data_IF_645303948177
#
_entry.id   IF_645303948177
#
_cell.length_a   1.000
_cell.length_b   1.000
_cell.length_c   1.000
_cell.angle_alpha   90.00
_cell.angle_beta   90.00
_cell.angle_gamma   90.00
#
_symmetry.space_group_name_H-M   'P 1'
#
loop_
_entity.id
_entity.type
_entity.pdbx_description
1 polymer ?
#
# COMPACT_ATOMS: atom_id res chain seq x y z
N UNK A 1 -16.95 -9.24 -20.86
CA UNK A 1 -16.49 -8.23 -20.47
C UNK A 1 -16.16 -7.59 -21.85
N UNK A 2 -16.34 -6.16 -21.79
CA UNK A 2 -15.99 -5.68 -23.22
C UNK A 2 -14.66 -4.87 -22.67
N UNK A 3 -13.17 -5.29 -23.42
CA UNK A 3 -12.51 -4.57 -23.03
C UNK A 3 -12.13 -3.60 -24.06
N UNK A 4 -11.90 -1.87 -23.27
CA UNK A 4 -11.52 -1.31 -23.81
C UNK A 4 -9.99 -0.81 -23.94
N UNK A 5 -9.28 -1.10 -25.09
CA UNK A 5 -8.49 -0.63 -25.41
C UNK A 5 -8.35 0.69 -25.68
N UNK A 6 -8.54 1.78 -24.94
CA UNK A 6 -8.27 3.04 -24.60
C UNK A 6 -7.28 3.71 -25.84
N UNK A 7 -5.96 2.87 -25.50
CA UNK A 7 -4.85 3.43 -26.18
C UNK A 7 -4.23 4.31 -27.07
N UNK A 8 -5.65 3.89 -28.59
CA UNK A 8 -5.82 4.67 -29.60
C UNK A 8 -6.55 6.53 -29.59
N UNK A 9 -7.19 6.41 -28.45
CA UNK A 9 -7.94 7.86 -28.54
C UNK A 9 -7.21 8.72 -26.94
N UNK A 10 -6.67 7.66 -25.81
CA UNK A 10 -6.46 8.79 -24.75
C UNK A 10 -5.35 9.23 -24.49
N UNK A 11 -3.79 8.55 -25.34
CA UNK A 11 -2.55 8.94 -25.07
C UNK A 11 -2.24 10.01 -26.14
N UNK A 12 -2.55 10.85 -26.27
CA UNK A 12 -2.20 11.78 -27.33
C UNK A 12 -2.52 13.28 -26.55
N UNK A 13 -3.18 13.31 -25.55
CA UNK A 13 -3.22 14.30 -24.61
C UNK A 13 -2.22 15.07 -24.06
N UNK A 14 -1.80 16.11 -24.38
CA UNK A 14 0.40 16.09 -24.48
C UNK A 14 0.28 17.42 -23.67
N UNK A 15 -1.08 17.92 -23.31
CA UNK A 15 -1.28 18.78 -21.96
C UNK A 15 -2.15 18.32 -20.96
N UNK A 16 -1.90 17.08 -20.77
CA UNK A 16 -2.47 16.34 -19.32
C UNK A 16 -1.50 16.45 -18.72
N UNK A 17 -1.89 16.98 -17.38
CA UNK A 17 -0.96 17.02 -16.09
C UNK A 17 -1.06 15.91 -14.82
N UNK A 18 -2.86 15.71 -15.00
CA UNK A 18 -2.96 14.84 -13.92
C UNK A 18 -3.82 13.97 -14.75
N UNK A 19 -3.51 12.64 -14.48
CA UNK A 19 -4.58 10.96 -14.73
C UNK A 19 -4.32 10.04 -13.70
N UNK A 20 -6.03 10.20 -13.05
CA UNK A 20 -6.45 9.53 -11.88
C UNK A 20 -7.29 8.72 -12.94
N UNK A 21 -6.70 7.08 -12.52
CA UNK A 21 -7.80 5.97 -12.54
C UNK A 21 -7.86 5.12 -12.06
N UNK A 22 -8.60 4.97 -10.92
CA UNK A 22 -8.36 4.47 -9.66
C UNK A 22 -9.76 3.10 -10.32
N UNK A 23 -9.53 1.36 -10.07
CA UNK A 23 -10.28 0.37 -10.13
C UNK A 23 -10.91 -0.13 -11.08
N UNK A 24 -9.87 0.76 -12.56
CA UNK A 24 -10.71 0.28 -13.88
C UNK A 24 -10.44 -0.72 -14.38
N UNK A 25 -10.63 -2.39 -13.86
CA UNK A 25 -10.60 -3.62 -14.58
C UNK A 25 -10.74 -3.75 -15.74
N UNK A 26 -11.26 -3.49 -16.66
CA UNK A 26 -10.96 -3.34 -18.09
C UNK A 26 -10.52 -2.62 -18.73
N UNK A 27 -9.92 -1.29 -18.13
CA UNK A 27 -8.99 -0.14 -18.99
C UNK A 27 -7.56 -1.78 -19.43
N UNK A 28 -6.98 -1.61 -20.39
CA UNK A 28 -5.89 -2.26 -20.71
C UNK A 28 -5.24 -0.83 -21.76
N UNK A 29 -4.19 -0.58 -20.56
CA UNK A 29 -3.00 0.06 -21.33
C UNK A 29 -1.44 -0.64 -20.82
N UNK A 30 -0.32 0.34 -21.14
CA UNK A 30 1.30 0.15 -21.45
C UNK A 30 1.47 1.62 -21.03
N UNK A 31 2.26 1.42 -20.19
CA UNK A 31 2.68 2.60 -19.34
C UNK A 31 4.06 3.24 -19.95
N UNK A 32 4.62 2.51 -21.20
CA UNK A 32 5.51 3.54 -21.86
C UNK A 32 4.35 3.96 -22.78
N UNK A 33 3.60 3.53 -23.37
CA UNK A 33 2.86 4.61 -24.14
C UNK A 33 2.03 5.60 -23.37
N UNK A 34 2.18 5.77 -22.26
CA UNK A 34 1.38 6.60 -21.30
C UNK A 34 2.57 7.76 -21.10
N UNK A 35 3.96 7.09 -20.65
CA UNK A 35 4.78 8.18 -21.04
C UNK A 35 5.20 8.78 -22.16
N UNK A 36 5.17 8.42 -23.45
CA UNK A 36 4.98 8.59 -24.98
C UNK A 36 3.61 9.92 -24.92
N UNK A 37 3.08 9.53 -24.89
CA UNK A 37 1.79 10.25 -25.17
C UNK A 37 1.41 11.78 -24.01
N UNK A 38 1.84 10.86 -23.06
CA UNK A 38 1.76 12.31 -22.03
C UNK A 38 2.92 12.62 -21.32
N UNK A 39 3.80 13.17 -22.16
CA UNK A 39 5.27 13.63 -21.11
C UNK A 39 5.16 14.58 -20.33
N UNK A 40 4.16 15.00 -19.81
CA UNK A 40 3.79 16.68 -19.19
C UNK A 40 2.92 16.08 -17.44
N UNK A 41 2.57 14.78 -17.51
CA UNK A 41 2.45 14.21 -16.53
C UNK A 41 2.96 14.85 -15.33
N UNK A 42 2.25 15.32 -14.35
CA UNK A 42 3.10 15.65 -13.17
C UNK A 42 2.14 14.30 -11.79
N UNK A 43 1.09 14.04 -11.89
CA UNK A 43 0.29 12.61 -11.39
C UNK A 43 -0.59 12.08 -11.99
N UNK A 44 -0.13 10.99 -11.61
CA UNK A 44 -0.82 9.26 -11.86
C UNK A 44 -0.44 8.65 -11.13
N UNK A 45 -1.97 8.31 -11.17
CA UNK A 45 -2.77 7.18 -10.43
C UNK A 45 -3.16 6.31 -11.14
N UNK A 46 -2.70 5.01 -10.85
CA UNK A 46 -3.71 3.92 -11.61
C UNK A 46 -3.59 2.63 -10.45
N UNK A 47 -4.38 3.13 -9.34
CA UNK A 47 -4.32 1.96 -8.26
C UNK A 47 -5.37 1.56 -8.97
N UNK A 48 -5.46 -0.39 -8.61
CA UNK A 48 -5.92 -1.48 -8.65
C UNK A 48 -6.62 -1.73 -9.96
N UNK A 49 -5.67 -1.28 -10.66
CA UNK A 49 -5.96 -1.41 -12.59
C UNK A 49 -4.91 -2.40 -12.89
N UNK A 50 -5.89 -4.19 -12.73
CA UNK A 50 -5.00 -5.29 -13.08
C UNK A 50 -4.53 -5.60 -14.97
N UNK A 51 -5.12 -4.83 -15.43
CA UNK A 51 -4.64 -4.59 -17.16
C UNK A 51 -3.81 -3.53 -16.99
N UNK A 52 -3.11 -3.02 -16.64
CA UNK A 52 -2.17 -1.85 -16.56
C UNK A 52 -0.79 -2.58 -16.73
N UNK A 53 -0.11 -2.53 -17.85
CA UNK A 53 1.36 -3.39 -17.90
C UNK A 53 2.22 -3.07 -17.81
N UNK A 54 3.84 -2.94 -18.23
CA UNK A 54 4.79 -2.14 -18.86
C UNK A 54 5.53 -2.82 -17.72
N UNK A 55 7.17 -2.10 -18.21
CA UNK A 55 8.41 -2.29 -17.30
C UNK A 55 8.85 -1.25 -16.54
N UNK A 56 9.39 -0.96 -15.48
CA UNK A 56 9.25 0.18 -14.59
C UNK A 56 10.67 0.46 -14.94
N UNK A 57 11.38 -0.95 -15.46
CA UNK A 57 13.06 -0.90 -15.80
C UNK A 57 13.36 -0.61 -17.22
N UNK A 58 12.31 -0.43 -17.83
CA UNK A 58 12.12 -0.54 -19.59
C UNK A 58 13.13 0.74 -19.87
N UNK A 59 13.57 0.51 -21.03
CA UNK A 59 14.22 1.95 -21.77
C UNK A 59 13.49 3.21 -22.24
N UNK A 60 13.64 4.20 -21.77
CA UNK A 60 11.77 4.65 -22.42
C UNK A 60 11.44 5.53 -21.44
N UNK A 61 11.11 4.86 -20.61
CA UNK A 61 9.87 4.79 -19.47
C UNK A 61 10.53 6.51 -18.72
N UNK A 62 10.36 7.68 -19.22
CA UNK A 62 10.79 8.69 -18.64
C UNK A 62 9.43 9.42 -18.40
N UNK A 63 9.30 10.22 -16.93
CA UNK A 63 8.18 11.08 -16.67
C UNK A 63 8.93 11.96 -16.17
N UNK A 64 9.64 12.92 -17.37
CA UNK A 64 10.46 14.33 -15.99
C UNK A 64 9.41 15.06 -15.20
N UNK A 65 8.15 15.58 -15.42
CA UNK A 65 7.52 16.31 -14.29
C UNK A 65 6.84 15.18 -13.32
N UNK A 66 6.91 14.30 -13.12
CA UNK A 66 6.18 13.09 -12.18
C UNK A 66 6.32 13.49 -10.65
N UNK A 67 5.59 14.05 -10.60
CA UNK A 67 5.45 14.42 -8.79
C UNK A 67 5.27 12.93 -8.06
N UNK A 68 3.58 12.74 -8.34
CA UNK A 68 3.03 11.68 -7.65
C UNK A 68 2.78 10.04 -8.74
N UNK A 69 2.89 9.26 -8.19
CA UNK A 69 3.24 7.79 -9.19
C UNK A 69 2.34 7.13 -8.45
N UNK A 70 1.19 6.58 -8.32
CA UNK A 70 0.97 5.32 -7.87
C UNK A 70 0.53 4.25 -8.73
N UNK A 71 1.22 3.11 -8.67
CA UNK A 71 0.95 1.61 -9.36
C UNK A 71 0.59 0.71 -8.79
N UNK A 72 -0.05 0.81 -7.35
CA UNK A 72 -0.10 0.09 -6.47
C UNK A 72 -1.35 -0.91 -6.64
N UNK A 73 -1.03 -2.50 -7.15
CA UNK A 73 -1.88 -3.21 -7.13
C UNK A 73 -2.31 -3.41 -9.03
N UNK A 74 -1.15 -2.89 -10.10
CA UNK A 74 -0.98 -2.93 -10.76
C UNK A 74 -0.26 -4.34 -11.31
N UNK A 75 -0.25 -4.78 -12.93
CA UNK A 75 0.53 -5.59 -13.29
C UNK A 75 1.70 -5.54 -14.20
N UNK A 76 2.35 -4.17 -13.50
CA UNK A 76 3.14 -3.39 -14.04
C UNK A 76 4.59 -4.34 -13.61
N UNK A 77 5.83 -4.36 -14.15
CA UNK A 77 6.78 -5.46 -13.75
C UNK A 77 8.15 -4.45 -13.43
N UNK A 78 9.19 -5.19 -13.40
CA UNK A 78 10.54 -4.63 -13.98
C UNK A 78 11.39 -4.82 -12.08
N UNK A 79 12.81 -4.52 -12.86
CA UNK A 79 13.73 -5.42 -11.82
C UNK A 79 14.01 -3.71 -11.04
N UNK A 80 13.23 -4.14 -9.74
CA UNK A 80 13.82 -2.73 -8.91
C UNK A 80 14.77 -2.10 -8.51
N UNK A 81 15.84 -3.00 -8.60
CA UNK A 81 17.40 -3.43 -9.02
C UNK A 81 18.20 -2.23 -9.31
N UNK A 82 17.61 -2.07 -11.00
CA UNK A 82 17.97 -1.28 -11.79
C UNK A 82 17.20 0.25 -11.61
N UNK A 83 16.84 0.73 -10.80
CA UNK A 83 16.26 1.79 -10.61
C UNK A 83 17.41 2.93 -9.94
N UNK A 84 17.12 4.13 -10.74
CA UNK A 84 17.96 4.58 -10.04
C UNK A 84 17.20 6.00 -9.47
N UNK A 85 18.50 6.74 -8.62
CA UNK A 85 17.15 8.08 -7.91
C UNK A 85 17.26 8.84 -9.41
N UNK A 86 18.04 8.89 -10.52
CA UNK A 86 17.84 9.90 -11.21
C UNK A 86 16.30 9.63 -12.19
N UNK A 87 15.66 8.64 -12.23
CA UNK A 87 14.61 7.77 -12.98
C UNK A 87 13.00 8.88 -12.41
N UNK A 88 13.05 9.37 -10.97
CA UNK A 88 11.98 10.08 -11.03
C UNK A 88 11.98 11.55 -10.28
N UNK A 89 12.81 12.50 -11.23
CA UNK A 89 13.93 13.61 -11.03
C UNK A 89 12.77 14.90 -10.10
N UNK A 90 11.47 14.36 -9.93
CA UNK A 90 10.69 15.79 -9.42
C UNK A 90 9.53 14.80 -8.21
N UNK A 91 9.82 13.55 -8.17
CA UNK A 91 9.01 12.77 -7.30
C UNK A 91 9.00 12.74 -5.99
N UNK A 92 7.69 13.48 -5.71
CA UNK A 92 6.87 13.36 -4.04
C UNK A 92 6.71 11.90 -3.26
N UNK A 93 5.76 11.80 -4.70
CA UNK A 93 4.90 10.20 -3.93
C UNK A 93 5.40 9.55 -5.06
N UNK A 94 5.67 8.30 -4.55
CA UNK A 94 6.19 7.13 -5.32
C UNK A 94 5.09 5.78 -4.73
N UNK A 95 4.26 4.83 -5.44
CA UNK A 95 3.78 3.75 -4.87
C UNK A 95 4.00 2.61 -5.94
N UNK A 96 4.92 2.02 -5.22
CA UNK A 96 5.60 0.85 -6.60
C UNK A 96 4.76 -0.47 -6.74
N UNK A 97 4.81 -0.90 -8.04
CA UNK A 97 3.60 -2.27 -7.80
C UNK A 97 4.37 -2.93 -7.10
N UNK A 98 3.79 -4.56 -6.97
CA UNK A 98 4.36 -6.04 -6.64
C UNK A 98 5.33 -6.25 -7.29
N UNK A 99 6.45 -5.61 -7.54
CA UNK A 99 8.02 -6.09 -7.92
C UNK A 99 8.88 -6.47 -7.36
N UNK A 100 8.66 -6.68 -6.07
CA UNK A 100 10.06 -6.68 -5.05
C UNK A 100 9.84 -8.27 -4.79
N UNK A 101 10.95 -9.31 -5.85
CA UNK A 101 10.95 -10.98 -5.61
C UNK A 101 11.35 -11.47 -4.26
N UNK A 102 12.07 -10.74 -3.28
CA UNK A 102 12.26 -10.78 -1.92
C UNK A 102 12.45 -9.97 -0.92
N UNK A 103 12.43 -10.71 0.38
CA UNK A 103 12.81 -9.52 1.54
C UNK A 103 14.49 -9.74 1.54
N UNK A 104 15.26 -10.31 0.91
CA UNK A 104 16.57 -10.05 0.75
C UNK A 104 16.68 -9.05 -0.23
N UNK A 105 15.79 -8.49 -1.22
CA UNK A 105 16.02 -7.65 -2.28
C UNK A 105 15.94 -6.30 -2.07
N UNK A 106 15.35 -6.18 -0.58
CA UNK A 106 14.21 -4.94 0.05
C UNK A 106 15.71 -4.12 0.19
N UNK A 107 17.11 -4.13 0.98
CA UNK A 107 18.39 -4.07 1.35
C UNK A 107 19.05 -3.60 0.42
N UNK A 108 19.03 -4.20 -0.90
CA UNK A 108 19.68 -3.54 -1.96
C UNK A 108 19.25 -2.44 -2.32
N UNK A 109 17.92 -2.24 -2.35
CA UNK A 109 17.11 -0.89 -2.86
C UNK A 109 17.06 0.09 -2.15
N UNK A 110 17.10 -0.25 -0.61
CA UNK A 110 16.77 0.72 0.45
C UNK A 110 18.07 2.33 0.01
N UNK A 111 18.96 2.02 -0.78
CA UNK A 111 19.64 3.09 -0.87
C UNK A 111 19.34 4.37 -1.83
N UNK A 112 18.15 3.36 -2.57
CA UNK A 112 18.05 4.49 -3.90
C UNK A 112 16.53 4.65 -3.39
N UNK A 113 15.86 3.77 -2.85
CA UNK A 113 14.60 4.68 -2.33
C UNK A 113 14.53 5.59 -0.96
N UNK A 114 15.96 5.41 -0.08
CA UNK A 114 16.18 6.57 0.43
C UNK A 114 16.77 7.88 0.15
N UNK A 115 17.43 7.84 -0.94
CA UNK A 115 18.23 8.73 -1.65
C UNK A 115 16.67 9.25 -2.54
N UNK A 116 15.82 8.82 -3.25
CA UNK A 116 14.40 9.43 -3.96
C UNK A 116 13.96 10.09 -2.87
N UNK A 117 13.95 9.72 -1.16
CA UNK A 117 13.13 10.22 -0.17
C UNK A 117 13.53 11.91 0.42
N UNK A 118 14.83 11.79 0.29
CA UNK A 118 16.23 13.06 1.15
C UNK A 118 16.00 14.22 -0.31
N UNK A 119 15.22 13.86 -1.33
CA UNK A 119 15.82 14.59 -2.49
C UNK A 119 14.99 16.38 -2.29
N UNK A 120 13.75 16.31 -1.44
CA UNK A 120 12.79 16.70 -1.03
C UNK A 120 12.82 17.53 0.27
N UNK A 121 12.48 18.32 0.29
CA UNK A 121 11.92 19.04 1.82
C UNK A 121 10.71 18.65 2.34
N UNK A 122 9.45 18.27 1.54
CA UNK A 122 8.20 17.51 2.02
C UNK A 122 8.54 15.78 2.01
N UNK A 123 8.20 15.33 3.08
CA UNK A 123 7.83 13.71 2.76
C UNK A 123 7.40 13.30 1.69
N UNK A 124 8.42 12.43 1.08
CA UNK A 124 8.54 11.80 -0.11
C UNK A 124 8.03 10.26 0.47
N UNK A 125 6.65 9.62 0.24
CA UNK A 125 6.44 8.54 0.16
C UNK A 125 6.83 7.95 -0.58
N UNK A 126 7.64 6.66 -0.37
CA UNK A 126 8.15 5.74 -1.74
C UNK A 126 8.03 4.29 -0.69
N UNK A 127 7.02 3.59 -1.48
CA UNK A 127 6.52 2.11 -0.91
C UNK A 127 6.92 1.48 -2.40
N UNK A 128 6.88 -0.15 -2.07
CA UNK A 128 7.21 -0.70 -3.16
C UNK A 128 6.83 -2.26 -2.12
N UNK A 129 6.08 -3.07 -3.15
CA UNK A 129 5.39 -4.83 -2.24
C UNK A 129 6.41 -5.65 -2.76
N UNK A 130 5.81 -6.35 -2.19
CA UNK A 130 6.26 -7.87 -2.70
C UNK A 130 5.39 -8.82 -3.54
N UNK A 131 6.42 -8.98 -4.56
CA UNK A 131 5.82 -10.04 -5.82
C UNK A 131 5.29 -11.24 -5.05
N UNK A 132 3.64 -11.13 -5.43
CA UNK A 132 3.22 -12.82 -5.35
C UNK A 132 3.65 -13.88 -5.69
N UNK A 133 4.69 -13.73 -6.55
CA UNK A 133 5.95 -14.52 -7.12
C UNK A 133 7.11 -14.99 -6.23
N UNK A 134 7.14 -14.18 -5.43
CA UNK A 134 8.14 -14.34 -3.94
C UNK A 134 8.26 -15.54 -3.59
N UNK A 135 9.13 -16.09 -3.25
CA UNK A 135 9.59 -17.25 -2.25
C UNK A 135 9.00 -17.14 -1.04
N UNK A 136 9.09 -16.07 -0.59
CA UNK A 136 8.73 -14.83 0.47
C UNK A 136 7.21 -14.74 1.09
N UNK A 137 6.35 -15.02 0.05
CA UNK A 137 5.03 -14.57 -0.74
C UNK A 137 4.01 -15.73 0.35
N UNK A 138 3.38 -15.28 1.12
CA UNK A 138 2.43 -16.16 1.51
C UNK A 138 0.67 -15.30 2.21
N UNK A 139 -0.39 -16.04 1.80
CA UNK A 139 -1.52 -15.09 1.61
C UNK A 139 -2.18 -15.74 3.22
N UNK A 140 -3.07 -14.46 3.12
CA UNK A 140 -3.55 -14.61 4.66
C UNK A 140 -4.11 -16.00 5.12
N UNK A 141 -3.94 -16.06 6.41
CA UNK A 141 -4.24 -16.86 7.32
C UNK A 141 -6.05 -17.62 6.83
N UNK A 142 -6.58 -17.08 6.39
CA UNK A 142 -8.71 -17.01 6.24
C UNK A 142 -8.26 -18.34 5.08
N UNK A 143 -7.60 -19.36 4.76
CA UNK A 143 -7.89 -19.89 3.94
C UNK A 143 -7.61 -21.16 4.96
N UNK A 144 -7.74 -21.10 6.40
CA UNK A 144 -7.98 -22.01 7.53
C UNK A 144 -9.25 -21.84 8.43
N UNK A 145 -10.02 -20.85 7.88
CA UNK A 145 -11.42 -20.57 8.36
C UNK A 145 -11.14 -19.66 9.59
N UNK A 146 -9.92 -18.55 9.60
CA UNK A 146 -10.03 -17.69 10.42
C UNK A 146 -10.59 -16.43 9.97
N UNK A 147 -11.70 -15.79 11.10
CA UNK A 147 -12.50 -15.14 10.02
C UNK A 147 -11.71 -13.07 10.13
N UNK A 148 -10.92 -12.83 10.84
CA UNK A 148 -10.06 -11.81 10.74
C UNK A 148 -8.32 -12.37 10.31
N UNK A 149 -7.98 -12.53 9.22
CA UNK A 149 -6.80 -12.37 8.31
C UNK A 149 -6.02 -11.28 8.79
N UNK A 150 -5.00 -10.94 9.70
CA UNK A 150 -4.47 -10.00 9.85
C UNK A 150 -3.65 -10.27 8.63
N UNK A 151 -3.15 -8.81 7.50
CA UNK A 151 -2.55 -8.83 6.34
C UNK A 151 -0.95 -8.87 6.65
N UNK A 152 -0.21 -9.70 6.25
CA UNK A 152 1.31 -9.77 6.01
C UNK A 152 2.04 -8.59 5.87
N UNK A 153 2.69 -8.17 6.52
CA UNK A 153 3.79 -6.43 5.96
C UNK A 153 4.12 -6.70 5.38
N UNK A 154 3.67 -6.95 3.88
CA UNK A 154 4.29 -7.21 2.63
C UNK A 154 4.92 -5.81 1.85
N UNK A 155 4.41 -4.80 1.80
CA UNK A 155 4.43 -3.06 1.52
C UNK A 155 6.16 -2.63 2.36
N UNK A 156 7.25 -2.61 1.87
CA UNK A 156 8.82 -1.51 2.41
C UNK A 156 7.79 -0.28 2.03
N UNK A 157 8.33 0.18 3.14
CA UNK A 157 7.70 1.67 3.07
C UNK A 157 8.82 2.50 3.95
N UNK A 158 9.22 3.45 2.61
CA UNK A 158 10.11 4.70 3.25
C UNK A 158 9.66 5.87 4.34
N UNK A 159 10.24 5.97 5.05
CA UNK A 159 9.40 6.91 6.34
C UNK A 159 10.38 8.06 6.09
N UNK A 160 9.69 9.02 6.66
CA UNK A 160 10.64 10.31 6.51
C UNK A 160 9.97 11.01 8.04
N UNK A 161 10.61 11.38 8.99
CA UNK A 161 10.62 12.53 10.35
C UNK A 161 11.96 13.64 10.96
N UNK A 162 11.26 14.60 10.66
CA UNK A 162 11.95 15.64 10.56
C UNK A 162 13.15 15.20 9.59
N UNK A 163 14.66 15.40 9.93
CA UNK A 163 15.95 15.63 8.81
C UNK A 163 15.84 13.94 8.48
N UNK A 164 15.55 13.35 9.26
CA UNK A 164 15.46 11.34 9.37
C UNK A 164 14.80 10.70 8.28
N UNK A 165 15.38 9.86 7.55
CA UNK A 165 14.40 8.79 6.93
C UNK A 165 14.67 7.35 7.29
N UNK A 166 13.69 6.78 7.40
CA UNK A 166 14.08 5.64 7.68
C UNK A 166 12.88 4.41 7.05
N UNK A 167 13.09 3.60 7.51
CA UNK A 167 12.04 3.08 6.36
C UNK A 167 11.83 1.39 7.45
N UNK A 168 10.27 0.91 7.28
CA UNK A 168 9.79 -0.35 8.02
C UNK A 168 9.14 -1.22 6.75
N UNK A 169 8.50 -2.53 7.10
CA UNK A 169 7.49 -2.97 6.63
C UNK A 169 6.03 -2.68 6.89
N UNK A 170 5.14 -2.97 6.31
CA UNK A 170 3.92 -2.29 6.67
C UNK A 170 2.74 -3.34 5.62
N UNK A 171 1.40 -3.41 5.99
CA UNK A 171 0.49 -3.68 5.22
C UNK A 171 -0.40 -2.84 4.57
N UNK A 172 -1.19 -3.10 3.64
CA UNK A 172 -1.92 -2.14 2.87
C UNK A 172 -2.98 -1.41 3.58
N UNK A 173 -3.60 -0.07 3.17
CA UNK A 173 -4.46 0.74 4.26
C UNK A 173 -5.36 -0.30 3.99
N UNK A 174 -6.12 -1.08 2.84
CA UNK A 174 -7.44 -1.96 3.08
C UNK A 174 -7.64 -2.73 4.38
N UNK A 175 -6.56 -2.60 5.31
CA UNK A 175 -7.22 -3.26 6.12
C UNK A 175 -6.20 -2.71 8.06
N UNK A 176 -6.27 -2.87 8.64
CA UNK A 176 -6.40 -2.98 10.02
C UNK A 176 -4.37 -2.04 9.62
N UNK A 177 -4.10 -1.52 9.36
CA UNK A 177 -2.35 -0.92 9.46
C UNK A 177 -1.36 -1.79 10.91
N UNK A 178 -0.66 -2.71 10.20
CA UNK A 178 0.28 -3.16 10.72
C UNK A 178 1.17 -3.35 10.06
N UNK A 179 2.78 -3.11 10.69
CA UNK A 179 3.96 -2.42 10.36
C UNK A 179 4.55 -3.01 11.37
N UNK A 180 5.75 -3.67 10.41
CA UNK A 180 6.94 -4.27 11.90
C UNK A 180 7.75 -2.47 12.62
N UNK A 181 8.93 -2.64 13.14
CA UNK A 181 9.35 -2.05 13.50
C UNK A 181 10.06 -0.39 12.80
N UNK A 182 10.08 0.04 12.87
CA UNK A 182 10.97 1.48 12.23
C UNK A 182 12.81 1.43 12.48
N UNK A 183 13.32 1.34 10.97
CA UNK A 183 14.75 1.13 11.25
C UNK A 183 15.09 2.76 10.66
N UNK A 184 15.49 3.23 11.35
CA UNK A 184 16.56 4.43 10.58
C UNK A 184 17.86 4.47 10.33
N UNK A 185 17.97 4.86 8.61
CA UNK A 185 19.44 5.12 7.81
C UNK A 185 19.86 5.93 8.37
N UNK A 186 19.52 7.15 9.02
CA UNK A 186 20.53 8.71 9.37
C UNK A 186 20.92 8.22 11.05
N UNK A 187 21.94 8.58 11.23
CA UNK A 187 21.96 9.30 12.49
C UNK A 187 20.94 10.26 13.27
N UNK A 188 20.76 10.34 14.36
CA UNK A 188 20.42 10.95 15.04
C UNK A 188 20.47 12.31 14.84
N UNK A 189 19.01 13.29 14.93
CA UNK A 189 20.11 14.87 14.84
C UNK A 189 20.16 15.00 15.88
N UNK A 190 21.59 16.66 15.69
CA UNK A 190 22.37 17.15 16.61
C UNK A 190 21.61 17.92 16.96
N UNK A 191 20.65 19.25 16.23
CA UNK A 191 20.20 20.12 16.44
C UNK A 191 18.85 20.06 17.03
N UNK A 192 18.61 21.36 18.44
CA UNK A 192 17.76 21.29 19.23
C UNK A 192 16.04 21.03 18.24
N UNK A 193 16.06 22.40 17.54
CA UNK A 193 15.41 21.92 16.69
C UNK A 193 14.71 20.80 15.78
N UNK A 194 15.82 20.25 15.16
CA UNK A 194 15.44 18.72 14.54
C UNK A 194 15.61 17.63 15.06
N UNK A 195 15.44 17.65 16.42
CA UNK A 195 15.25 16.46 17.34
C UNK A 195 13.94 17.06 17.90
N UNK A 196 13.19 17.70 18.09
CA UNK A 196 11.99 18.26 18.25
C UNK A 196 10.85 17.79 17.27
N UNK A 197 11.11 18.51 16.18
CA UNK A 197 10.29 17.48 15.01
C UNK A 197 10.57 15.97 14.62
N UNK A 198 11.44 15.83 14.81
CA UNK A 198 11.68 14.09 15.07
C UNK A 198 11.23 13.60 15.80
N UNK A 199 10.91 13.79 17.13
CA UNK A 199 10.18 13.42 18.23
C UNK A 199 8.73 13.47 17.81
N UNK A 200 8.08 14.90 17.57
CA UNK A 200 6.94 14.76 17.42
C UNK A 200 6.87 13.71 16.30
N UNK A 201 7.18 13.59 15.15
CA UNK A 201 7.02 12.83 13.98
C UNK A 201 7.13 11.20 14.24
N UNK A 202 7.95 11.09 15.17
CA UNK A 202 8.09 9.43 15.83
C UNK A 202 6.95 9.41 16.35
N UNK A 203 6.25 10.17 17.72
CA UNK A 203 5.64 9.90 18.35
C UNK A 203 3.97 9.67 17.44
N UNK A 204 3.94 10.33 16.74
CA UNK A 204 3.07 10.02 15.63
C UNK A 204 3.05 8.67 15.03
N UNK A 205 4.03 8.31 14.22
CA UNK A 205 4.31 7.10 13.56
C UNK A 205 4.79 5.76 14.92
N UNK A 206 4.62 5.89 15.93
CA UNK A 206 4.60 5.07 16.92
C UNK A 206 3.10 5.10 17.75
N UNK A 207 2.47 5.72 17.64
CA UNK A 207 1.19 5.34 18.15
C UNK A 207 0.18 5.10 17.36
N UNK A 208 0.57 4.32 15.66
CA UNK A 208 -0.05 3.57 14.89
C UNK A 208 0.40 1.97 15.41
N UNK A 209 1.70 1.81 16.37
CA UNK A 209 2.00 0.76 16.37
C UNK A 209 1.47 0.00 17.73
N UNK A 210 0.73 1.00 18.64
CA UNK A 210 0.11 0.19 19.93
C UNK A 210 -0.51 -0.78 20.00
N UNK A 211 -1.67 -1.52 19.31
CA UNK A 211 -2.22 -2.68 18.61
C UNK A 211 -1.35 -3.32 18.23
N UNK A 212 -0.65 -3.16 17.63
CA UNK A 212 0.37 -3.38 16.34
C UNK A 212 0.50 -5.16 16.67
N UNK A 213 0.21 -6.13 15.83
CA UNK A 213 0.67 -7.61 15.78
C UNK A 213 1.90 -7.75 15.20
N UNK A 214 2.84 -6.81 14.37
CA UNK A 214 4.13 -7.22 14.61
C UNK A 214 5.24 -6.06 15.16
N UNK A 215 4.64 -5.47 16.00
CA UNK A 215 5.54 -4.79 17.07
C UNK A 215 6.85 -5.90 17.66
N UNK A 216 8.07 -5.06 17.53
CA UNK A 216 9.22 -5.56 17.82
C UNK A 216 9.51 -6.82 17.13
N UNK A 217 9.37 -6.66 15.81
CA UNK A 217 9.84 -7.33 14.61
C UNK A 217 10.24 -6.12 13.78
N UNK A 218 11.50 -6.22 13.03
CA UNK A 218 11.69 -5.36 12.20
C UNK A 218 11.64 -5.80 10.82
N UNK A 219 11.42 -7.22 10.74
CA UNK A 219 11.23 -7.95 9.49
C UNK A 219 9.80 -8.34 9.01
N UNK A 220 9.22 -9.02 8.04
CA UNK A 220 7.95 -9.74 8.10
C UNK A 220 8.78 -11.04 8.77
N UNK A 221 7.42 -12.01 9.20
CA UNK A 221 7.80 -13.17 9.67
C UNK A 221 7.86 -13.96 8.37
N UNK A 222 8.56 -15.44 8.59
CA UNK A 222 8.46 -16.49 7.33
C UNK A 222 7.10 -17.04 7.98
N UNK A 223 6.49 -17.63 6.68
CA UNK A 223 5.14 -18.25 6.70
C UNK A 223 4.74 -18.71 7.87
N UNK A 224 5.28 -20.08 8.54
CA UNK A 224 5.25 -20.74 9.53
C UNK A 224 4.96 -19.27 10.81
N UNK A 225 6.05 -19.08 10.90
CA UNK A 225 5.97 -18.10 12.52
C UNK A 225 4.93 -16.96 12.27
N UNK A 226 4.78 -16.46 11.18
CA UNK A 226 3.36 -15.48 11.47
C UNK A 226 1.55 -16.33 11.47
N UNK A 227 1.86 -17.80 10.63
CA UNK A 227 0.61 -18.63 11.19
C UNK A 227 0.80 -18.96 12.31
N UNK A 228 1.73 -19.22 13.09
CA UNK A 228 1.69 -19.37 14.79
C UNK A 228 1.35 -17.87 15.30
N UNK A 229 1.99 -16.86 15.10
CA UNK A 229 1.43 -15.52 15.38
C UNK A 229 -0.07 -15.29 14.96
N UNK A 230 -0.56 -15.59 14.35
CA UNK A 230 -2.18 -15.48 13.96
C UNK A 230 -3.11 -16.51 14.99
N UNK A 231 -2.46 -17.61 15.02
CA UNK A 231 -3.40 -18.65 15.72
C UNK A 231 -3.13 -18.29 17.61
N UNK A 232 -2.00 -17.76 18.25
CA UNK A 232 -1.93 -16.84 19.61
C UNK A 232 -2.89 -16.06 19.70
N UNK A 233 -2.89 -15.17 18.71
CA UNK A 233 -3.59 -13.78 19.12
C UNK A 233 -4.80 -14.18 18.89
N UNK A 234 -5.48 -15.62 17.71
CA UNK A 234 -7.04 -15.41 18.23
C UNK A 234 -7.45 -16.34 19.42
N UNK A 235 -6.08 -17.19 19.65
CA UNK A 235 -6.13 -17.68 21.31
C UNK A 235 -6.28 -16.85 22.48
N UNK A 236 -5.80 -15.90 21.90
CA UNK A 236 -5.61 -14.65 23.17
C UNK A 236 -6.98 -13.65 23.39
N UNK A 237 -7.47 -13.52 21.87
CA UNK A 237 -9.01 -12.79 21.64
C UNK A 237 -10.39 -13.99 21.89
N UNK A 238 -9.86 -15.26 22.20
CA UNK A 238 -10.71 -16.36 22.61
C UNK A 238 -10.54 -16.13 24.11
N UNK A 239 -9.56 -15.54 25.10
CA UNK A 239 -9.47 -15.83 26.60
C UNK A 239 -9.49 -14.81 27.43
N UNK A 240 -9.81 -14.01 26.21
CA UNK A 240 -9.83 -12.34 26.88
C UNK A 240 -11.61 -12.34 26.83
N UNK A 241 -11.99 -12.48 27.96
CA UNK A 241 -13.42 -12.64 27.97
C UNK A 241 -14.30 -11.31 27.39
N UNK A 242 -14.98 -11.40 26.20
CA UNK A 242 -15.75 -10.08 26.21
C UNK A 242 -16.25 -9.32 27.19
N UNK A 243 -15.75 -7.84 27.44
CA UNK A 243 -16.01 -7.24 28.31
C UNK A 243 -17.15 -6.52 27.99
N UNK A 244 -17.37 -6.66 26.51
CA UNK A 244 -18.44 -6.39 25.74
C UNK A 244 -20.01 -7.22 25.79
N UNK A 245 -19.28 -8.57 26.15
CA UNK A 245 -20.80 -9.47 26.73
C UNK A 245 -20.83 -9.26 28.12
N UNK A 246 -20.17 -8.72 29.26
CA UNK A 246 -20.60 -8.19 30.27
C UNK A 246 -21.64 -6.67 30.26
N UNK A 247 -21.97 -6.25 29.45
CA UNK A 247 -22.84 -5.18 28.66
C UNK A 247 -23.80 -5.28 28.26
N UNK A 248 -24.21 -6.59 28.07
CA UNK A 248 -25.18 -7.20 27.22
C UNK A 248 -26.23 -7.66 28.04
N UNK A 249 -26.59 -7.04 29.23
CA UNK A 249 -27.72 -7.06 30.14
C UNK A 249 -28.29 -5.90 30.71
N UNK A 250 -27.69 -4.91 30.15
CA UNK A 250 -29.18 -3.51 30.93
C UNK A 250 -29.66 -3.44 29.32
N UNK A 251 -30.74 -4.06 29.17
CA UNK A 251 -31.91 -3.39 28.69
C UNK A 251 -32.43 -2.28 28.60
N UNK A 252 -32.27 -1.53 27.49
CA UNK A 252 -32.77 -0.15 27.43
C UNK A 252 -34.24 -0.96 26.63
N UNK A 253 -35.40 -0.89 27.73
CA UNK A 253 -36.34 -0.51 27.20
C UNK A 253 -37.14 -0.01 26.56
N UNK A 254 -37.33 -0.05 24.83
CA UNK A 254 -38.06 0.81 24.21
C UNK A 254 -37.55 1.43 23.12
N UNK A 255 -37.64 0.68 21.75
CA UNK A 255 -37.55 1.27 20.31
C UNK A 255 -38.49 0.22 19.68
N UNK A 256 -40.04 0.16 19.83
CA UNK A 256 -40.30 -0.80 19.31
C UNK A 256 -40.91 0.17 17.87
N UNK A 257 -39.69 -0.71 16.69
CA UNK A 257 -39.76 -0.46 15.07
C UNK A 257 -41.52 -1.44 14.94
N UNK A 258 -41.82 -0.17 14.43
CA UNK A 258 -43.54 -0.88 13.29
C UNK A 258 -42.44 -1.74 11.98
N UNK A 259 -43.23 -3.08 11.68
CA UNK A 259 -42.66 -3.84 10.76
C UNK A 259 -43.42 -3.47 9.82
N UNK A 260 -43.61 -2.42 8.58
CA UNK A 260 -44.11 -2.20 7.43
C UNK A 260 -43.91 -3.44 6.67
N UNK A 261 -44.64 -4.37 6.25
CA UNK A 261 -44.78 -5.37 5.42
C UNK A 261 -44.75 -4.50 3.90
N UNK A 262 -43.48 -4.60 3.20
CA UNK A 262 -44.02 -4.58 1.41
C UNK A 262 -43.46 -5.52 0.88
N UNK A 263 -44.48 -6.56 0.77
CA UNK A 263 -44.67 -7.37 -0.14
C UNK A 263 -44.71 -6.84 -1.72
N UNK A 264 -43.48 -6.98 -2.35
CA UNK A 264 -43.31 -6.44 -3.58
C UNK A 264 -44.52 -8.22 -4.75
N UNK A 265 -44.53 -7.93 -5.02
CA UNK A 265 -45.66 -9.20 -5.84
C UNK A 265 -44.72 -8.63 -7.25
N UNK A 266 -43.96 -9.85 -7.85
CA UNK A 266 -43.63 -9.98 -9.35
C UNK A 266 -44.75 -10.47 -10.15
N UNK A 267 -45.16 -9.66 -11.41
CA UNK A 267 -46.13 -10.21 -12.16
C UNK A 267 -44.96 -10.57 -13.09
N UNK A 268 -45.42 -12.19 -13.78
CA UNK A 268 -44.72 -13.12 -15.03
C UNK A 268 -45.83 -12.49 -15.82
N UNK A 269 -45.11 -11.55 -17.11
CA UNK A 269 -45.59 -11.75 -18.50
C UNK A 269 -45.20 -12.26 -19.74
N UNK A 270 -45.23 -13.47 -19.94
CA UNK A 270 -45.20 -13.68 -21.31
C UNK A 270 -46.21 -14.13 -22.16
N UNK A 271 -46.94 -13.37 -23.33
CA UNK A 271 -47.26 -13.23 -24.35
C UNK A 271 -46.96 -12.35 -25.32
#
# INVERSE_FOLDING_TARGET
AIEWDVSANLFGIKSLLSLDIKHCESLKFDLASLAEGMPNLENLVLESNPRAFGDLSGPGLTFPNLEVLNLSHCKVIGDVELLAVTDFPNAKQLHMPKVLASFAQSTRILHVLAGLAKRHTSPCITTVQLSEQSSDFYGIAEERGYKIGHVPPFTLEIVKAGPRVGWRWTNTEKYEKHSCDLIWLDPMPLGENDVSEFNEAVQLLEADLEDNLYKGKCAPLSKDAYHDLCREEEEKRRLEPSIFESFGSLWLPGYADDADDDTMMIGSDDE
#
